data_IF_403057538756
#
_entry.id   IF_403057538756
#
_cell.length_a   1.000
_cell.length_b   1.000
_cell.length_c   1.000
_cell.angle_alpha   90.00
_cell.angle_beta   90.00
_cell.angle_gamma   90.00
#
_symmetry.space_group_name_H-M   'P 1'
#
loop_
_entity.id
_entity.type
_entity.pdbx_description
1 polymer ?
#
# COMPACT_ATOMS: atom_id res chain seq x y z
N UNK A 1 7.75 -0.39 -5.20
CA UNK A 1 7.22 -1.77 -5.43
C UNK A 1 6.29 -2.08 -6.35
N UNK A 2 5.79 -2.83 -7.45
CA UNK A 2 4.93 -3.30 -8.38
C UNK A 2 3.69 -3.85 -7.54
N UNK A 3 2.37 -3.55 -7.28
CA UNK A 3 1.33 -4.56 -6.83
C UNK A 3 0.16 -4.58 -8.22
N UNK A 4 0.58 -4.18 -9.29
CA UNK A 4 -0.34 -4.19 -10.31
C UNK A 4 -1.33 -3.97 -10.40
N UNK A 5 -2.78 -4.01 -11.12
CA UNK A 5 -3.64 -3.25 -11.00
C UNK A 5 -4.84 -3.82 -10.05
N UNK A 6 -6.01 -2.95 -9.75
CA UNK A 6 -7.41 -3.04 -8.49
C UNK A 6 -8.01 -2.39 -8.16
N UNK A 7 -8.89 -2.58 -7.37
CA UNK A 7 -9.83 -1.25 -7.71
C UNK A 7 -9.76 -0.09 -6.79
N UNK A 8 -8.03 -0.06 -6.41
CA UNK A 8 -7.95 1.56 -5.91
C UNK A 8 -7.08 2.00 -6.48
N UNK A 9 -7.27 2.13 -8.22
CA UNK A 9 -7.57 2.74 -9.38
C UNK A 9 -8.47 2.54 -10.43
N UNK A 10 -9.36 3.28 -10.23
CA UNK A 10 -10.41 3.37 -10.90
C UNK A 10 -10.72 3.20 -12.66
N UNK A 11 -9.09 3.89 -13.12
CA UNK A 11 -8.56 3.44 -14.38
C UNK A 11 -8.21 2.25 -14.73
N UNK A 12 -7.79 1.26 -13.70
CA UNK A 12 -7.50 -0.19 -13.77
C UNK A 12 -6.01 0.06 -14.30
N UNK A 13 -4.81 1.09 -14.35
CA UNK A 13 -3.73 1.10 -14.24
C UNK A 13 -2.71 0.53 -13.41
N UNK A 14 -1.51 -0.45 -14.38
CA UNK A 14 -0.64 -0.56 -12.97
C UNK A 14 -0.38 0.57 -11.91
N UNK A 15 -0.09 -0.12 -10.85
CA UNK A 15 0.06 0.67 -10.01
C UNK A 15 2.03 -0.01 -8.94
N UNK A 16 1.90 1.47 -8.00
CA UNK A 16 2.93 1.03 -7.31
C UNK A 16 2.66 1.65 -5.75
N UNK A 17 3.39 0.53 -4.41
CA UNK A 17 3.72 1.20 -3.16
C UNK A 17 4.94 1.87 -3.21
N UNK A 18 5.05 3.03 -2.68
CA UNK A 18 6.22 3.41 -2.30
C UNK A 18 6.41 2.79 -0.94
N UNK A 19 7.38 2.18 -0.68
CA UNK A 19 7.60 1.29 0.86
C UNK A 19 9.15 2.49 1.36
N UNK A 20 9.56 3.21 1.09
CA UNK A 20 10.70 3.91 0.93
C UNK A 20 9.95 5.34 1.91
N UNK A 21 8.34 5.58 1.57
CA UNK A 21 7.79 6.80 2.25
C UNK A 21 7.11 6.42 2.57
N UNK A 22 7.02 5.77 4.24
CA UNK A 22 5.84 5.53 5.54
C UNK A 22 5.21 7.02 5.98
N UNK A 23 4.59 7.43 5.90
CA UNK A 23 4.18 8.61 6.63
C UNK A 23 3.20 8.38 7.57
N UNK A 24 3.10 9.12 8.90
CA UNK A 24 2.33 9.50 10.10
C UNK A 24 1.56 10.38 9.33
N UNK A 25 0.14 10.19 9.59
CA UNK A 25 -0.94 11.07 8.94
C UNK A 25 -2.39 10.91 10.62
N UNK A 26 -2.54 12.58 10.34
CA UNK A 26 -3.60 12.58 11.29
C UNK A 26 -5.26 12.16 10.42
N UNK A 27 -5.88 11.49 11.54
CA UNK A 27 -7.30 10.50 11.02
C UNK A 27 -7.72 11.38 10.47
N UNK A 28 -8.19 12.80 10.96
CA UNK A 28 -9.06 13.99 10.51
C UNK A 28 -8.79 14.12 8.83
N UNK A 29 -7.72 13.92 8.88
CA UNK A 29 -6.65 14.43 7.59
C UNK A 29 -6.56 13.31 6.55
N UNK A 30 -7.38 12.14 6.51
CA UNK A 30 -7.44 11.02 5.70
C UNK A 30 -8.70 10.45 4.58
N UNK A 31 -8.84 10.90 3.45
CA UNK A 31 -9.61 10.94 3.00
C UNK A 31 -10.02 9.05 2.66
N UNK A 32 -10.74 8.50 3.00
CA UNK A 32 -10.99 7.15 3.01
C UNK A 32 -11.94 6.72 1.47
N UNK A 33 -11.01 6.65 0.54
CA UNK A 33 -11.37 5.52 -0.78
C UNK A 33 -11.55 4.46 -0.50
N UNK A 34 -12.47 4.05 -0.86
CA UNK A 34 -12.87 2.20 0.09
C UNK A 34 -12.52 1.55 -1.28
N UNK A 35 -10.89 0.80 -1.24
CA UNK A 35 -10.58 0.07 -1.84
C UNK A 35 -9.48 -1.21 -0.49
N UNK A 36 -9.25 -2.19 -0.11
CA UNK A 36 -8.23 -2.33 0.12
C UNK A 36 -7.22 -3.47 -0.67
N UNK A 37 -6.66 -3.92 -0.08
CA UNK A 37 -5.55 -4.80 -1.18
C UNK A 37 -6.08 -6.44 -0.80
N UNK A 38 -5.99 -7.19 -1.53
CA UNK A 38 -6.11 -8.40 -0.77
C UNK A 38 -4.75 -8.92 -0.01
N UNK A 39 -5.33 -10.41 0.40
CA UNK A 39 -4.01 -10.66 1.26
C UNK A 39 -2.93 -10.79 0.65
N UNK A 40 -2.82 -11.41 -0.69
CA UNK A 40 -1.44 -11.63 -0.91
C UNK A 40 -0.47 -10.46 -1.24
N UNK A 41 -1.58 -9.51 -1.87
CA UNK A 41 -0.53 -8.15 -2.46
C UNK A 41 -0.01 -7.47 -0.75
N UNK A 42 -1.18 -7.35 0.39
CA UNK A 42 -0.71 -6.59 1.54
C UNK A 42 0.42 -7.49 1.74
N UNK A 43 0.27 -8.83 2.51
CA UNK A 43 1.47 -9.93 2.64
C UNK A 43 2.87 -9.42 1.95
N UNK A 44 3.03 -8.85 0.71
CA UNK A 44 4.20 -8.64 -0.13
C UNK A 44 4.73 -7.15 0.15
N UNK A 45 4.12 -5.89 0.61
CA UNK A 45 3.95 -5.18 1.23
C UNK A 45 4.31 -5.36 2.45
N UNK A 46 4.05 -5.95 3.79
CA UNK A 46 4.74 -6.26 4.61
C UNK A 46 5.69 -6.60 4.72
N UNK A 47 5.86 -7.80 3.77
CA UNK A 47 7.28 -8.17 4.14
C UNK A 47 8.43 -7.25 3.47
N UNK A 48 8.26 -6.45 2.52
CA UNK A 48 8.99 -5.44 2.27
C UNK A 48 9.10 -4.31 3.54
N UNK A 49 8.52 -4.00 3.58
CA UNK A 49 8.63 -2.91 5.15
C UNK A 49 9.29 -3.73 6.24
N UNK A 50 9.11 -5.11 6.22
CA UNK A 50 10.26 -5.45 7.69
C UNK A 50 12.15 -5.79 7.01
N UNK A 51 12.03 -6.42 5.41
CA UNK A 51 13.38 -6.33 5.04
C UNK A 51 13.48 -5.09 5.16
N UNK A 52 13.13 -3.65 4.61
CA UNK A 52 13.69 -2.66 5.08
C UNK A 52 13.53 -1.92 6.26
N UNK A 53 12.81 -2.09 7.17
CA UNK A 53 13.00 -1.11 8.38
C UNK A 53 13.18 -2.41 9.66
N UNK A 54 13.61 -3.47 9.23
CA UNK A 54 13.69 -4.32 10.25
C UNK A 54 12.13 -4.69 11.32
N UNK A 55 11.30 -3.98 10.73
CA UNK A 55 9.70 -4.38 11.87
C UNK A 55 9.24 -5.49 11.92
N UNK A 56 9.13 -6.38 13.03
CA UNK A 56 8.45 -7.64 13.62
C UNK A 56 6.98 -7.40 13.89
#
# INVERSE_FOLDING_TARGET
MPIGSGPWDRTGRDSWVDVDRVLRLHEDGMRREACALDRMRFDLVRRRLQEHYGWS
#
